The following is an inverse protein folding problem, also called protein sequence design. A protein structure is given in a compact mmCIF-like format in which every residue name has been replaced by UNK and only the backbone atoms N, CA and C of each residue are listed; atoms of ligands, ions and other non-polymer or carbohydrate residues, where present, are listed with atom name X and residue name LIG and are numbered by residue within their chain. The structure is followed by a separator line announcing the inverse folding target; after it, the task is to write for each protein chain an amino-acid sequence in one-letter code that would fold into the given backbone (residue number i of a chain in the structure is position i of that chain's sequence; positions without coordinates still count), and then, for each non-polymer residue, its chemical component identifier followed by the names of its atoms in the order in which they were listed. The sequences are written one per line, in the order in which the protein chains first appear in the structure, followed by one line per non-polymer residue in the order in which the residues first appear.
data_IF_132187212051
#
_entry.id   IF_132187212051
#
_cell.length_a   1.000
_cell.length_b   1.000
_cell.length_c   1.000
_cell.angle_alpha   90.00
_cell.angle_beta   90.00
_cell.angle_gamma   90.00
#
_symmetry.space_group_name_H-M   'P 1'
#
loop_
_entity.id
_entity.type
_entity.pdbx_description
1 polymer ?
#
# COMPACT_ATOMS: atom_id res chain seq x y z
N UNK A 1 24.35 -4.72 -14.98
CA UNK A 1 24.58 -3.23 -13.95
C UNK A 1 23.28 -3.11 -13.20
N UNK A 2 23.42 -3.54 -11.70
CA UNK A 2 22.66 -3.53 -11.10
C UNK A 2 22.35 -1.40 -10.78
N UNK A 3 21.69 -1.08 -10.81
CA UNK A 3 20.74 0.06 -10.37
C UNK A 3 20.31 -0.26 -9.05
N UNK A 4 21.25 0.45 -8.12
CA UNK A 4 20.99 1.04 -6.68
C UNK A 4 19.93 2.44 -6.30
N UNK A 5 18.89 2.13 -6.72
CA UNK A 5 17.73 3.34 -6.14
C UNK A 5 17.92 3.77 -4.71
N UNK A 6 18.86 4.66 -4.41
CA UNK A 6 18.58 4.99 -2.96
C UNK A 6 17.82 6.21 -2.43
N UNK A 7 16.73 5.81 -2.24
CA UNK A 7 15.52 6.93 -1.59
C UNK A 7 16.03 7.79 -0.68
N UNK A 8 16.53 9.02 -0.54
CA UNK A 8 16.51 9.87 0.44
C UNK A 8 15.26 10.29 1.30
N UNK A 9 15.19 10.49 2.13
CA UNK A 9 14.49 11.32 3.23
C UNK A 9 14.08 12.32 2.86
N UNK A 10 13.67 12.99 2.80
CA UNK A 10 13.42 14.73 2.90
C UNK A 10 12.32 15.00 3.94
N UNK A 11 12.86 15.75 5.03
CA UNK A 11 11.54 16.55 5.76
C UNK A 11 10.55 17.45 4.70
N UNK A 12 9.71 16.68 4.75
CA UNK A 12 8.50 17.00 3.89
C UNK A 12 7.63 17.43 5.08
N UNK A 13 6.76 18.99 4.84
CA UNK A 13 6.35 19.32 5.67
C UNK A 13 4.22 18.97 5.09
N UNK A 14 3.10 18.33 5.64
CA UNK A 14 2.08 18.80 5.36
C UNK A 14 1.13 19.47 5.04
N UNK A 15 1.04 19.88 3.77
CA UNK A 15 0.26 20.70 3.11
C UNK A 15 -1.20 21.29 3.03
N UNK A 16 -2.24 20.18 3.69
CA UNK A 16 -3.16 19.76 3.70
C UNK A 16 -3.92 19.18 2.85
N UNK A 17 -5.21 18.73 2.83
CA UNK A 17 -6.13 17.70 0.95
C UNK A 17 -6.58 18.62 0.13
N UNK A 18 -5.53 18.02 -1.00
CA UNK A 18 -6.41 18.45 -2.54
C UNK A 18 -6.63 17.10 -2.91
N UNK A 19 -8.00 17.28 -2.74
CA UNK A 19 -8.88 16.50 -4.04
C UNK A 19 -9.19 16.67 -5.56
N UNK A 20 -8.46 17.67 -5.63
CA UNK A 20 -8.44 17.92 -7.00
C UNK A 20 -7.07 17.50 -7.83
N UNK A 21 -6.05 17.65 -6.71
CA UNK A 21 -4.30 16.65 -7.27
C UNK A 21 -4.52 16.02 -8.18
N UNK A 22 -3.69 15.44 -9.35
CA UNK A 22 -3.62 14.29 -10.10
C UNK A 22 -2.20 14.31 -9.68
N UNK A 23 -1.63 12.59 -9.12
CA UNK A 23 -0.69 12.48 -9.46
C UNK A 23 0.44 12.61 -10.74
N UNK A 24 1.57 12.91 -10.66
CA UNK A 24 2.49 13.08 -11.93
C UNK A 24 2.58 11.76 -11.75
N UNK A 25 2.25 11.48 -13.47
CA UNK A 25 2.48 10.06 -13.93
C UNK A 25 4.27 9.97 -14.16
N UNK A 26 4.90 11.02 -14.91
CA UNK A 26 6.25 10.78 -15.19
C UNK A 26 6.81 10.38 -14.26
N UNK A 27 6.66 11.15 -12.54
CA UNK A 27 7.73 10.89 -11.66
C UNK A 27 7.64 9.69 -11.08
N UNK A 28 6.16 8.82 -11.06
CA UNK A 28 5.76 7.05 -10.90
C UNK A 28 6.82 6.94 -11.85
N UNK A 29 6.38 6.94 -12.66
CA UNK A 29 6.70 5.68 -13.80
C UNK A 29 8.68 6.09 -13.30
N UNK A 30 9.03 6.91 -12.81
CA UNK A 30 10.75 7.00 -12.18
C UNK A 30 11.18 6.18 -11.09
N UNK A 31 9.75 5.75 -10.25
CA UNK A 31 9.57 4.73 -8.84
C UNK A 31 9.35 3.40 -9.76
N UNK A 32 9.23 3.28 -10.68
CA UNK A 32 8.42 1.96 -10.99
C UNK A 32 9.08 0.66 -11.83
N UNK A 33 9.91 -0.40 -11.83
CA UNK A 33 10.30 -0.76 -12.53
C UNK A 33 9.68 -1.34 -13.83
N UNK A 34 10.65 -1.85 -15.20
CA UNK A 34 9.24 -2.39 -16.35
C UNK A 34 8.84 -3.26 -15.98
N UNK A 35 9.08 -4.45 -14.97
CA UNK A 35 8.08 -5.59 -14.72
C UNK A 35 7.25 -4.83 -14.39
N UNK A 36 7.16 -4.13 -13.20
CA UNK A 36 5.85 -3.75 -12.41
C UNK A 36 4.61 -2.90 -13.52
N UNK A 37 5.52 -1.91 -14.34
CA UNK A 37 4.94 -1.51 -15.49
C UNK A 37 3.94 -2.59 -16.53
N UNK A 38 4.65 -3.59 -16.61
CA UNK A 38 4.32 -4.59 -17.05
C UNK A 38 3.09 -5.25 -16.57
N UNK A 39 3.18 -5.40 -15.20
CA UNK A 39 2.15 -6.40 -13.92
C UNK A 39 1.14 -5.07 -14.50
N UNK A 40 0.99 -3.90 -13.96
CA UNK A 40 0.01 -3.16 -14.07
C UNK A 40 -0.63 -3.15 -15.57
N UNK A 41 -0.26 -3.15 -16.60
CA UNK A 41 -0.81 -3.03 -17.69
C UNK A 41 -1.86 -4.61 -17.67
N UNK A 42 -1.06 -5.14 -17.25
CA UNK A 42 -1.91 -6.91 -17.53
C UNK A 42 -2.99 -6.66 -16.33
N UNK A 43 -2.78 -6.12 -15.20
CA UNK A 43 -3.67 -5.87 -13.92
C UNK A 43 -5.16 -5.17 -14.71
N UNK A 44 -4.94 -4.05 -15.82
CA UNK A 44 -6.01 -3.48 -16.56
C UNK A 44 -7.31 -4.39 -17.23
N UNK A 45 -6.29 -5.62 -17.61
CA UNK A 45 -7.85 -6.29 -18.18
C UNK A 45 -8.57 -7.15 -17.27
N UNK A 46 -8.14 -7.39 -16.44
CA UNK A 46 -8.81 -8.15 -15.24
C UNK A 46 -10.15 -7.05 -14.78
N UNK A 47 -11.09 -7.84 -14.91
CA UNK A 47 -12.81 -7.27 -13.96
C UNK A 47 -12.35 -6.18 -13.05
N UNK A 48 -13.56 -5.27 -13.21
CA UNK A 48 -12.88 -4.05 -11.92
C UNK A 48 -14.27 -4.93 -10.91
N UNK A 49 -13.60 -4.41 -9.54
CA UNK A 49 -14.02 -5.46 -8.58
C UNK A 49 -14.89 -4.43 -7.49
N UNK A 50 -15.57 -5.54 -6.86
CA UNK A 50 -16.63 -4.48 -5.86
C UNK A 50 -16.13 -4.37 -4.32
N UNK A 51 -15.67 -4.03 -3.63
CA UNK A 51 -16.06 -3.90 -2.65
C UNK A 51 -16.63 -3.13 -1.30
N UNK A 52 -16.62 -3.72 -0.26
CA UNK A 52 -17.62 -2.48 0.83
C UNK A 52 -16.90 -1.25 0.62
N UNK A 53 -17.90 -0.33 1.33
CA UNK A 53 -17.01 1.31 1.86
C UNK A 53 -16.44 1.15 2.80
N UNK A 54 -15.77 1.93 2.14
CA UNK A 54 -14.61 2.34 3.57
C UNK A 54 -13.70 0.94 3.08
N UNK A 55 -12.63 -0.14 2.72
CA UNK A 55 -12.28 -1.08 2.81
C UNK A 55 -10.78 -0.44 3.83
N UNK A 56 -10.45 -2.07 4.27
CA UNK A 56 -9.44 -2.01 5.06
C UNK A 56 -8.09 -2.57 3.75
N UNK A 57 -6.75 -1.88 3.67
CA UNK A 57 -6.09 -2.94 3.09
C UNK A 57 -5.01 -3.06 4.16
N UNK A 58 -4.17 -4.52 4.05
CA UNK A 58 -3.30 -4.70 5.26
C UNK A 58 -2.03 -4.88 4.37
N UNK A 59 -0.81 -4.41 4.50
CA UNK A 59 0.12 -4.85 3.98
C UNK A 59 1.49 -4.91 4.62
N UNK A 60 2.00 -6.03 5.06
CA UNK A 60 2.92 -6.65 6.04
C UNK A 60 4.23 -6.21 5.55
N UNK A 61 5.47 -6.11 5.68
CA UNK A 61 7.09 -5.77 5.32
C UNK A 61 7.01 -4.68 3.87
N UNK A 62 5.78 -3.57 4.05
CA UNK A 62 5.12 -2.63 3.64
C UNK A 62 6.48 -1.77 2.70
N UNK A 63 7.72 -1.69 3.64
CA UNK A 63 8.72 -0.30 3.42
C UNK A 63 8.15 0.54 3.06
N UNK A 64 9.07 1.29 2.02
CA UNK A 64 8.01 2.28 2.04
C UNK A 64 7.28 2.38 0.52
N UNK A 65 6.89 1.51 -0.05
CA UNK A 65 6.08 0.61 -0.97
C UNK A 65 4.65 1.78 -1.16
N UNK A 66 4.25 2.91 -1.08
CA UNK A 66 2.95 3.33 -0.94
C UNK A 66 2.64 3.39 -2.70
N UNK A 67 3.06 3.58 -3.50
CA UNK A 67 2.48 3.74 -4.94
C UNK A 67 2.17 2.35 -5.78
N UNK A 68 2.48 1.39 -5.36
CA UNK A 68 2.16 -0.15 -6.20
C UNK A 68 0.73 -0.31 -5.30
N UNK A 69 0.46 -0.32 -4.33
CA UNK A 69 -0.48 -0.64 -3.73
C UNK A 69 -1.92 0.48 -3.91
N UNK A 70 -1.40 1.84 -4.36
CA UNK A 70 -2.11 2.87 -4.82
C UNK A 70 -2.65 2.62 -6.59
N UNK A 71 -1.38 2.52 -7.06
CA UNK A 71 -2.21 1.86 -8.77
C UNK A 71 -2.96 0.59 -8.45
N UNK A 72 -2.75 -0.25 -7.43
CA UNK A 72 -3.62 -1.84 -8.12
C UNK A 72 -5.46 -1.16 -7.37
N UNK A 73 -5.58 -0.43 -6.10
CA UNK A 73 -6.35 0.70 -5.94
C UNK A 73 -7.31 1.23 -7.32
N UNK A 74 -6.29 1.80 -7.58
CA UNK A 74 -6.81 3.00 -8.98
C UNK A 74 -7.36 1.74 -10.36
N UNK A 75 -6.77 0.62 -10.39
CA UNK A 75 -6.92 0.06 -11.40
C UNK A 75 -8.07 -1.03 -11.19
N UNK A 76 -8.32 -1.58 -10.04
CA UNK A 76 -8.79 -2.88 -9.80
C UNK A 76 -10.79 -2.46 -8.88
N UNK A 77 -10.65 -0.86 -8.64
CA UNK A 77 -11.37 -0.29 -7.55
C UNK A 77 -11.94 1.06 -8.12
N UNK A 78 -12.28 1.22 -9.26
CA UNK A 78 -12.55 2.84 -9.76
C UNK A 78 -13.68 3.83 -9.36
N UNK A 79 -14.47 3.22 -8.77
CA UNK A 79 -15.77 3.66 -8.47
C UNK A 79 -15.25 3.71 -6.29
N UNK A 80 -14.70 3.57 -6.17
CA UNK A 80 -14.21 3.74 -4.27
C UNK A 80 -14.16 4.67 -4.12
N UNK A 81 -14.46 5.32 -3.16
CA UNK A 81 -14.20 6.75 -2.63
C UNK A 81 -13.50 7.25 -1.81
N UNK A 82 -13.08 6.28 -0.86
CA UNK A 82 -12.03 5.98 0.66
C UNK A 82 -12.01 4.43 0.78
N UNK A 83 -10.61 4.72 1.20
CA UNK A 83 -9.71 3.14 1.82
C UNK A 83 -8.89 3.73 2.89
N UNK A 84 -8.93 2.83 3.69
CA UNK A 84 -7.59 2.18 5.13
C UNK A 84 -6.15 1.90 4.63
N UNK A 85 -5.59 2.13 4.53
CA UNK A 85 -4.61 1.74 4.88
C UNK A 85 -3.58 0.98 5.67
N UNK A 86 -3.57 0.14 6.10
CA UNK A 86 -2.94 -0.53 7.39
C UNK A 86 -0.92 -0.98 6.67
N UNK A 87 -0.18 -0.49 7.00
CA UNK A 87 1.07 -0.31 6.63
C UNK A 87 1.93 -1.15 7.93
N UNK A 88 2.66 -1.94 7.69
CA UNK A 88 3.47 -2.48 8.25
C UNK A 88 4.67 -2.85 8.04
N UNK A 89 5.91 -2.04 8.98
CA UNK A 89 6.93 -2.81 8.39
C UNK A 89 8.16 -2.77 10.35
N UNK A 90 9.41 -3.75 10.17
CA UNK A 90 10.47 -3.65 11.27
C UNK A 90 11.14 -1.85 11.15
N UNK A 91 11.54 -1.14 10.03
CA UNK A 91 12.01 -0.04 9.88
C UNK A 91 10.70 1.02 10.13
N UNK A 92 11.30 1.99 10.24
CA UNK A 92 10.61 3.51 10.03
C UNK A 92 10.85 4.29 9.01
N UNK A 93 9.30 3.26 7.84
CA UNK A 93 9.84 3.95 6.01
C UNK A 93 8.94 5.02 6.46
N UNK A 94 8.10 5.63 7.50
CA UNK A 94 7.17 6.82 7.25
C UNK A 94 7.10 8.24 6.21
N UNK A 95 8.47 8.12 6.90
CA UNK A 95 9.33 9.62 6.48
C UNK A 95 9.51 9.42 4.83
N UNK A 96 9.86 8.06 4.32
CA UNK A 96 9.91 8.27 2.77
C UNK A 96 8.92 7.81 2.06
N UNK A 97 7.78 7.28 2.83
CA UNK A 97 6.80 7.71 2.56
C UNK A 97 5.93 8.99 2.24
N UNK A 98 6.36 9.85 2.66
CA UNK A 98 6.27 11.26 2.38
C UNK A 98 6.53 11.88 1.61
N UNK A 99 8.10 11.60 1.50
CA UNK A 99 9.04 12.32 0.67
C UNK A 99 8.14 11.50 -1.20
N UNK A 100 8.24 10.55 -0.92
CA UNK A 100 7.50 9.73 -2.27
C UNK A 100 6.08 10.63 -2.74
N UNK A 101 4.87 10.68 -1.84
CA UNK A 101 3.72 11.60 -1.66
C UNK A 101 3.69 12.86 -2.52
N UNK A 102 5.17 13.47 -1.98
CA UNK A 102 5.33 14.91 -2.20
C UNK A 102 6.04 15.06 -3.33
N UNK A 103 7.20 14.16 -3.94
CA UNK A 103 7.95 13.90 -5.21
C UNK A 103 6.32 13.39 -6.34
N UNK A 104 5.36 13.16 -6.05
CA UNK A 104 4.84 12.23 -7.23
C UNK A 104 2.89 13.57 -7.30
N UNK A 105 3.21 14.88 -6.27
CA UNK A 105 2.86 15.48 -6.51
C UNK A 105 1.03 15.77 -5.37
N UNK A 106 1.32 14.60 -4.41
CA UNK A 106 0.32 14.47 -3.53
C UNK A 106 0.59 14.99 -2.48
N UNK A 107 -0.59 16.29 -2.35
CA UNK A 107 -0.45 16.87 -0.58
C UNK A 107 -1.18 15.91 0.42
N UNK A 108 -0.88 15.98 1.91
CA UNK A 108 -1.57 15.42 2.87
C UNK A 108 -1.80 16.22 3.84
N UNK A 109 -2.27 15.45 4.82
CA UNK A 109 -2.49 16.08 6.58
C UNK A 109 -1.50 14.63 7.01
N UNK A 110 -0.83 15.58 8.06
CA UNK A 110 0.08 14.01 9.39
C UNK A 110 -0.41 14.35 10.53
N UNK A 111 -0.92 13.15 11.33
CA UNK A 111 -1.12 13.64 12.59
C UNK A 111 -0.68 12.33 13.54
N UNK A 112 0.74 12.76 14.11
CA UNK A 112 1.39 11.09 14.27
C UNK A 112 1.85 10.28 13.53
N UNK A 113 1.62 8.97 13.57
CA UNK A 113 1.86 7.75 12.24
C UNK A 113 1.06 7.70 11.38
N UNK A 114 0.05 8.29 11.07
CA UNK A 114 -1.49 8.57 10.46
C UNK A 114 -1.24 9.78 9.20
N UNK A 115 -1.52 9.23 8.01
CA UNK A 115 -1.37 10.47 6.46
C UNK A 115 -3.04 10.27 6.32
N UNK A 116 -3.44 11.26 5.50
CA UNK A 116 -4.64 11.38 4.91
C UNK A 116 -4.48 11.81 3.91
N UNK A 117 -4.59 11.80 2.47
CA UNK A 117 -4.30 12.11 1.31
C UNK A 117 -5.68 11.57 0.36
N UNK A 118 -5.92 12.63 -1.05
CA UNK A 118 -6.68 11.63 -1.92
C UNK A 118 -5.65 11.51 -3.16
N UNK A 119 -5.79 10.30 -3.46
CA UNK A 119 -5.03 9.58 -4.83
C UNK A 119 -6.36 9.19 -5.66
N UNK A 120 -6.03 10.18 -6.76
CA UNK A 120 -7.36 9.66 -8.02
C UNK A 120 -8.63 10.15 -7.51
N UNK A 121 -9.78 10.76 -6.72
CA UNK A 121 -10.03 11.30 -5.89
C UNK A 121 -10.60 10.20 -5.33
N UNK A 122 -10.37 9.06 -4.67
CA UNK A 122 -10.27 8.05 -3.33
C UNK A 122 -9.65 8.58 -2.31
N UNK A 123 -10.44 8.97 -1.02
CA UNK A 123 -9.78 9.56 0.22
C UNK A 123 -9.34 8.03 0.97
N UNK A 124 -7.58 8.40 0.84
CA UNK A 124 -6.81 7.33 1.36
C UNK A 124 -6.06 8.24 3.24
N UNK A 125 -6.96 6.98 3.75
CA UNK A 125 -6.18 7.50 5.36
C UNK A 125 -4.97 6.39 5.52
N UNK A 126 -4.05 6.24 5.50
CA UNK A 126 -2.78 5.44 5.90
C UNK A 126 -2.69 5.92 7.38
N UNK A 127 -2.59 4.14 7.46
CA UNK A 127 -1.87 4.13 9.23
C UNK A 127 -0.53 3.12 8.74
N UNK A 128 0.79 3.81 9.67
CA UNK A 128 1.66 2.96 9.83
C UNK A 128 1.99 2.37 10.97
N UNK A 129 2.34 1.03 11.56
CA UNK A 129 2.61 0.59 12.41
C UNK A 129 3.97 -0.20 12.02
N UNK A 130 4.92 0.39 13.08
CA UNK A 130 6.38 -0.39 13.41
C UNK A 130 6.76 -1.09 14.20
N UNK A 131 6.63 -2.16 13.73
CA UNK A 131 6.91 -3.55 14.67
C UNK A 131 6.83 -4.85 13.99
N UNK A 132 7.14 -5.94 14.16
CA UNK A 132 6.97 -7.04 13.85
C UNK A 132 6.07 -7.52 13.46
N UNK A 133 5.58 -7.74 12.57
CA UNK A 133 4.04 -8.28 11.92
C UNK A 133 3.85 -9.73 12.83
N UNK A 134 4.23 -10.56 13.60
CA UNK A 134 3.84 -11.56 13.53
C UNK A 134 3.58 -12.23 15.31
N UNK A 135 3.96 -10.63 15.70
CA UNK A 135 3.88 -10.01 16.77
C UNK A 135 2.10 -9.73 16.76
N UNK A 136 1.91 -8.24 15.65
CA UNK A 136 0.82 -7.19 15.79
C UNK A 136 -0.01 -7.79 15.24
N UNK A 137 0.12 -9.03 14.40
CA UNK A 137 -1.17 -9.14 14.12
C UNK A 137 -2.70 -9.45 14.03
N UNK A 138 -2.46 -10.46 15.67
CA UNK A 138 -3.30 -10.48 16.21
C UNK A 138 -4.15 -8.91 16.87
N UNK A 139 -3.69 -7.83 17.04
CA UNK A 139 -3.98 -6.67 16.85
C UNK A 139 -4.89 -5.95 16.09
N UNK A 140 -4.99 -6.49 14.68
CA UNK A 140 -5.42 -6.47 13.61
C UNK A 140 -6.49 -6.89 13.46
N UNK A 141 -7.93 -5.83 13.82
CA UNK A 141 -9.31 -6.42 13.50
C UNK A 141 -9.66 -7.37 12.40
N UNK A 142 -9.31 -6.65 11.02
CA UNK A 142 -9.91 -7.35 10.25
C UNK A 142 -9.67 -6.12 8.65
N UNK A 143 -9.74 -7.23 7.33
CA UNK A 143 -9.19 -6.49 6.12
C UNK A 143 -9.89 -7.14 5.21
N UNK A 144 -10.28 -6.20 4.37
CA UNK A 144 -10.79 -6.63 2.93
C UNK A 144 -9.62 -6.99 1.93
N UNK A 145 -8.64 -6.59 1.97
CA UNK A 145 -7.64 -6.69 1.12
C UNK A 145 -6.34 -6.88 2.10
N UNK A 146 -5.62 -8.20 1.43
CA UNK A 146 -4.01 -8.41 1.90
C UNK A 146 -3.63 -8.33 0.91
N UNK A 147 -2.59 -7.67 0.77
CA UNK A 147 -1.58 -7.00 0.08
C UNK A 147 -0.36 -7.10 0.25
N UNK A 148 0.89 -8.29 -0.22
CA UNK A 148 2.02 -8.42 0.03
C UNK A 148 2.51 -8.62 -1.22
N UNK A 149 4.17 -8.09 -0.98
CA UNK A 149 5.55 -7.91 -2.44
C UNK A 149 6.83 -8.47 -1.27
N UNK A 150 7.44 -9.42 -1.94
CA UNK A 150 8.37 -9.36 -1.20
C UNK A 150 8.44 -10.21 -0.09
N UNK A 151 7.55 -10.94 0.58
CA UNK A 151 7.51 -11.04 1.73
C UNK A 151 7.70 -12.49 2.25
N UNK A 152 7.57 -13.62 1.34
CA UNK A 152 7.60 -14.95 1.57
C UNK A 152 8.81 -15.31 2.19
N UNK A 153 9.86 -14.73 1.96
CA UNK A 153 11.06 -15.55 2.89
C UNK A 153 10.93 -15.09 4.54
N UNK A 154 10.23 -13.75 4.63
CA UNK A 154 9.93 -13.86 6.25
C UNK A 154 8.77 -14.19 6.68
N UNK A 155 7.80 -15.35 6.00
CA UNK A 155 6.70 -16.28 5.70
C UNK A 155 7.21 -17.59 6.60
N UNK A 156 8.42 -18.08 5.74
CA UNK A 156 8.73 -19.40 5.55
C UNK A 156 9.09 -19.95 7.08
N UNK A 157 9.41 -18.94 7.99
CA UNK A 157 9.72 -19.53 9.42
C UNK A 157 8.50 -19.52 10.36
N UNK A 158 7.31 -19.51 9.64
CA UNK A 158 6.01 -18.75 10.52
C UNK A 158 4.66 -19.35 9.66
N UNK A 159 4.88 -20.56 10.10
CA UNK A 159 3.43 -21.63 9.31
C UNK A 159 2.34 -21.45 9.52
N UNK A 160 1.86 -20.85 10.67
CA UNK A 160 0.66 -20.87 10.96
C UNK A 160 0.07 -19.31 10.24
N UNK A 161 1.00 -18.40 9.74
CA UNK A 161 1.05 -16.81 9.11
C UNK A 161 -0.26 -16.83 8.20
N UNK A 162 -0.20 -17.56 7.56
CA UNK A 162 -1.13 -17.75 6.25
C UNK A 162 -2.36 -17.98 6.97
N UNK A 163 -2.74 -19.20 7.58
CA UNK A 163 -3.93 -19.09 8.22
C UNK A 163 -4.30 -18.07 8.87
N UNK A 164 -3.39 -17.12 10.06
CA UNK A 164 -4.02 -15.94 10.76
C UNK A 164 -4.49 -14.86 9.77
N UNK A 165 -3.87 -14.67 8.54
CA UNK A 165 -4.60 -13.90 7.43
C UNK A 165 -5.54 -14.63 6.86
N UNK A 166 -5.84 -15.72 6.47
CA UNK A 166 -7.37 -16.21 6.21
C UNK A 166 -8.28 -16.17 7.17
N UNK A 167 -8.28 -16.56 8.59
CA UNK A 167 -8.99 -15.88 9.51
C UNK A 167 -9.48 -14.47 9.50
N UNK A 168 -9.04 -13.23 9.51
CA UNK A 168 -8.55 -12.17 9.26
C UNK A 168 -8.90 -11.56 7.92
N UNK A 169 -9.31 -12.27 7.15
CA UNK A 169 -9.63 -11.53 5.67
C UNK A 169 -11.41 -11.90 5.75
N UNK A 170 -11.59 -10.54 5.75
CA UNK A 170 -13.50 -10.10 5.72
C UNK A 170 -14.03 -11.48 4.29
N UNK A 171 -15.23 -11.46 4.94
CA UNK A 171 -15.93 -12.50 3.55
C UNK A 171 -15.60 -11.89 2.37
N UNK A 172 -15.29 -12.10 1.46
CA UNK A 172 -15.06 -12.01 0.13
C UNK A 172 -13.87 -10.44 -0.46
N UNK A 173 -13.16 -10.78 0.62
CA UNK A 173 -11.68 -10.08 0.82
C UNK A 173 -11.21 -10.57 -0.18
N UNK A 174 -10.44 -9.74 -0.74
CA UNK A 174 -8.84 -10.14 -1.55
C UNK A 174 -7.73 -10.55 -1.37
N UNK A 175 -6.89 -10.99 -2.23
CA UNK A 175 -5.80 -11.22 -1.66
C UNK A 175 -4.69 -11.00 -2.92
N UNK A 176 -3.63 -10.21 -2.37
CA UNK A 176 -3.10 -9.68 -3.48
C UNK A 176 -1.52 -9.71 -3.13
N UNK A 177 -1.36 -11.02 -4.00
CA UNK A 177 0.52 -11.13 -3.75
C UNK A 177 1.48 -12.02 -4.39
N UNK A 178 2.55 -11.63 -4.52
CA UNK A 178 3.24 -11.94 -5.50
C UNK A 178 4.10 -13.46 -5.42
N UNK A 179 3.93 -14.37 -4.56
CA UNK A 179 3.74 -15.53 -3.68
C UNK A 179 2.84 -16.13 -3.21
N UNK A 180 2.77 -17.31 -3.83
CA UNK A 180 1.67 -18.49 -3.77
C UNK A 180 1.44 -18.48 -2.03
N UNK A 181 0.00 -18.32 -2.20
CA UNK A 181 -0.37 -18.44 -0.60
C UNK A 181 -1.13 -20.11 -0.95
N UNK A 182 0.18 -21.19 -0.38
CA UNK A 182 -0.61 -22.39 -0.59
C UNK A 182 -1.64 -23.07 1.10
#
# INVERSE_FOLDING_TARGET
MGFLISYEERSVKAKGLNKLAKPNSKKIQEYLFPDELENLSLLMKIPKLQLPDNPILFYPGSGADILMPLKYIEILFPHLQKITFIFNDLDNNFGLIKTILDEVGISFIEKKDFLQFYWESILVDLQFIRGNVFLILHNISGFEIYFERSFRIMKDDYPEYENQIYQKLNKKGILISDSFLI
#
